data_IF_193456261557
#
_entry.id   IF_193456261557
#
_cell.length_a   1.000
_cell.length_b   1.000
_cell.length_c   1.000
_cell.angle_alpha   90.00
_cell.angle_beta   90.00
_cell.angle_gamma   90.00
#
_symmetry.space_group_name_H-M   'P 1'
#
loop_
_entity.id
_entity.type
_entity.pdbx_description
1 polymer ?
#
# COMPACT_ATOMS: atom_id res chain seq x y z
N UNK A 1 -36.22 -66.19 1.31
CA UNK A 1 -35.61 -65.09 2.32
C UNK A 1 -34.08 -64.77 1.64
N UNK A 2 -34.35 -63.54 1.12
CA UNK A 2 -33.54 -62.39 0.25
C UNK A 2 -32.85 -61.17 1.39
N UNK A 3 -31.50 -61.52 1.32
CA UNK A 3 -30.41 -60.87 2.25
C UNK A 3 -29.88 -59.45 1.14
N UNK A 4 -30.39 -58.65 1.97
CA UNK A 4 -30.21 -57.18 1.39
C UNK A 4 -28.59 -57.10 1.50
N UNK A 5 -28.06 -57.07 0.95
CA UNK A 5 -26.12 -56.50 1.46
C UNK A 5 -26.36 -54.73 1.23
N UNK A 6 -26.12 -54.24 2.61
CA UNK A 6 -26.21 -52.42 2.40
C UNK A 6 -24.18 -51.93 1.83
N UNK A 7 -24.49 -51.75 1.02
CA UNK A 7 -22.75 -51.25 0.68
C UNK A 7 -22.72 -49.78 1.31
N UNK A 8 -21.59 -49.40 2.30
CA UNK A 8 -21.54 -48.37 2.96
C UNK A 8 -20.74 -47.74 2.09
N UNK A 9 -20.59 -46.96 1.98
CA UNK A 9 -19.44 -45.81 1.13
C UNK A 9 -18.81 -44.95 1.58
N UNK A 10 -17.49 -45.25 2.36
CA UNK A 10 -16.91 -44.23 2.86
C UNK A 10 -16.38 -43.41 2.39
N UNK A 11 -17.29 -42.10 2.48
CA UNK A 11 -16.52 -40.39 2.17
C UNK A 11 -15.54 -40.32 2.96
N UNK A 12 -13.98 -41.11 1.75
CA UNK A 12 -12.98 -40.01 2.46
C UNK A 12 -12.98 -38.41 2.13
N UNK A 13 -13.04 -37.20 3.14
CA UNK A 13 -12.58 -36.25 2.89
C UNK A 13 -11.33 -36.07 2.94
N UNK A 14 -10.32 -35.16 1.95
CA UNK A 14 -9.38 -35.17 1.73
C UNK A 14 -9.44 -33.72 2.22
N UNK A 15 -8.84 -33.48 3.46
CA UNK A 15 -8.86 -32.72 4.06
C UNK A 15 -7.07 -32.05 3.46
N UNK A 16 -7.54 -30.65 2.33
CA UNK A 16 -6.59 -30.38 1.88
C UNK A 16 -5.97 -28.67 2.84
N UNK A 17 -4.86 -29.64 3.47
CA UNK A 17 -3.93 -28.81 4.04
C UNK A 17 -3.37 -27.74 3.23
N UNK A 18 -4.08 -26.71 3.02
CA UNK A 18 -3.25 -25.87 2.18
C UNK A 18 -2.29 -24.92 3.75
N UNK A 19 -1.14 -25.15 2.84
CA UNK A 19 0.10 -24.21 3.47
C UNK A 19 -0.47 -22.76 3.17
N UNK A 20 -0.41 -22.08 4.62
CA UNK A 20 -0.57 -20.90 4.56
C UNK A 20 0.52 -20.17 4.51
N UNK A 21 0.84 -19.79 3.02
CA UNK A 21 1.60 -18.62 2.78
C UNK A 21 1.34 -17.41 3.76
N UNK A 22 2.55 -17.18 4.66
CA UNK A 22 2.21 -15.79 4.76
C UNK A 22 1.93 -15.05 3.83
N UNK A 23 1.45 -14.04 3.59
CA UNK A 23 0.96 -12.85 2.70
C UNK A 23 2.07 -12.18 2.55
N UNK A 24 2.87 -11.86 1.09
CA UNK A 24 3.76 -11.25 0.85
C UNK A 24 3.69 -9.50 1.74
N UNK A 25 4.91 -9.39 2.29
CA UNK A 25 5.19 -7.83 3.02
C UNK A 25 4.23 -6.73 1.76
N UNK A 26 4.82 -6.88 0.47
CA UNK A 26 3.98 -6.09 -0.70
C UNK A 26 3.41 -6.51 -1.62
N UNK A 27 2.05 -5.65 -1.37
CA UNK A 27 1.09 -6.29 -2.06
C UNK A 27 0.82 -5.26 -3.81
N UNK A 28 0.85 -4.99 -4.76
CA UNK A 28 0.70 -4.68 -5.95
C UNK A 28 -0.36 -3.82 -6.05
N UNK A 29 -0.46 -3.05 -6.29
CA UNK A 29 -2.05 -2.12 -6.73
C UNK A 29 -1.85 -1.26 -7.76
N UNK A 30 -3.06 -1.14 -8.58
CA UNK A 30 -3.19 -0.54 -9.62
C UNK A 30 -3.72 0.79 -9.45
N UNK A 31 -3.39 1.28 -10.45
CA UNK A 31 -3.65 3.17 -10.47
C UNK A 31 -5.09 3.74 -9.72
N UNK A 32 -5.77 2.10 -9.97
CA UNK A 32 -7.52 2.54 -9.67
C UNK A 32 -7.40 1.82 -7.85
N UNK A 33 -6.82 1.65 -7.31
CA UNK A 33 -6.58 0.64 -6.12
C UNK A 33 -6.70 -0.76 -6.12
N UNK A 34 -7.18 -1.12 -6.94
CA UNK A 34 -7.74 -3.06 -7.34
C UNK A 34 -6.32 -3.67 -6.95
N UNK A 35 -6.19 -4.84 -6.23
CA UNK A 35 -4.94 -5.41 -5.89
C UNK A 35 -4.74 -6.21 -6.91
N UNK A 36 -3.57 -6.16 -7.76
CA UNK A 36 -2.65 -7.26 -8.38
C UNK A 36 -2.05 -7.85 -8.07
N UNK A 37 -1.93 -9.36 -8.04
CA UNK A 37 -1.06 -10.71 -8.16
C UNK A 37 -0.08 -10.38 -9.26
N UNK A 38 -0.41 -9.73 -10.27
CA UNK A 38 0.24 -9.99 -11.61
C UNK A 38 0.61 -8.31 -12.07
N UNK A 39 0.63 -7.42 -11.52
CA UNK A 39 1.22 -6.30 -12.04
C UNK A 39 3.39 -6.12 -11.66
N UNK A 40 3.98 -6.45 -12.12
CA UNK A 40 5.38 -5.84 -12.11
C UNK A 40 5.98 -4.67 -11.93
N UNK A 41 6.79 -4.75 -10.75
CA UNK A 41 7.37 -3.25 -10.60
C UNK A 41 7.62 -2.44 -11.44
N UNK A 42 7.88 -2.76 -13.10
CA UNK A 42 8.69 -1.72 -14.22
C UNK A 42 7.79 -2.28 -15.24
N UNK A 43 7.66 -1.09 -16.47
CA UNK A 43 7.45 -1.84 -17.79
C UNK A 43 5.70 -1.90 -17.71
N UNK A 44 5.08 -2.85 -18.67
CA UNK A 44 3.63 -2.51 -19.61
C UNK A 44 2.42 -2.57 -18.47
N UNK A 45 3.04 -3.84 -17.48
CA UNK A 45 1.66 -4.35 -16.58
C UNK A 45 2.71 -3.12 -15.15
N UNK A 46 2.99 -2.15 -15.63
CA UNK A 46 3.26 -1.69 -13.66
C UNK A 46 2.67 -1.57 -13.20
N UNK A 47 2.72 -1.96 -11.53
CA UNK A 47 2.02 -1.23 -10.66
C UNK A 47 2.17 0.21 -10.33
N UNK A 48 1.18 0.67 -9.71
CA UNK A 48 0.64 1.89 -9.99
C UNK A 48 1.62 2.08 -8.17
N UNK A 49 1.59 1.29 -6.94
CA UNK A 49 1.59 1.80 -6.17
C UNK A 49 1.71 0.02 -5.29
N UNK A 50 2.44 0.12 -3.84
CA UNK A 50 2.53 -1.25 -3.34
C UNK A 50 2.00 -0.73 -1.73
N UNK A 51 1.00 -1.89 -1.25
CA UNK A 51 0.74 -1.50 -0.14
C UNK A 51 1.60 -2.48 0.97
N UNK A 52 2.03 -1.67 1.97
CA UNK A 52 2.87 -2.44 2.78
C UNK A 52 2.53 -2.86 4.20
N UNK A 53 2.03 -4.20 4.25
CA UNK A 53 1.18 -5.16 5.41
C UNK A 53 1.88 -4.60 6.84
N UNK A 54 2.97 -4.72 7.03
CA UNK A 54 3.76 -4.45 7.98
C UNK A 54 3.78 -3.22 8.68
N UNK A 55 3.72 -2.34 7.47
CA UNK A 55 3.46 -0.68 8.15
C UNK A 55 2.07 0.09 7.73
N UNK A 56 0.76 -1.10 7.38
CA UNK A 56 -0.26 -0.35 6.85
C UNK A 56 -0.43 0.83 6.34
N UNK A 57 1.01 0.88 5.13
CA UNK A 57 1.18 1.87 4.45
C UNK A 57 0.35 1.46 2.58
N UNK A 58 0.51 2.70 1.68
CA UNK A 58 0.39 2.73 0.94
C UNK A 58 1.31 3.33 0.19
N UNK A 59 2.67 2.60 -0.91
CA UNK A 59 3.48 3.53 -1.21
C UNK A 59 3.92 3.72 -2.90
N UNK A 60 3.91 4.97 -3.13
CA UNK A 60 3.75 5.03 -4.55
C UNK A 60 5.00 3.88 -4.78
N UNK A 61 4.90 3.54 -6.51
CA UNK A 61 5.89 2.47 -6.96
C UNK A 61 6.95 3.50 -7.22
N UNK A 62 6.39 4.66 -8.12
CA UNK A 62 7.88 5.61 -8.88
C UNK A 62 8.90 6.13 -7.96
N UNK A 63 9.67 5.84 -7.69
CA UNK A 63 10.61 6.64 -6.85
C UNK A 63 11.42 8.15 -7.34
N UNK A 64 11.23 7.91 -8.57
CA UNK A 64 11.62 9.43 -9.48
C UNK A 64 10.46 10.38 -10.23
N UNK A 65 9.36 9.73 -9.71
CA UNK A 65 8.15 10.25 -10.80
C UNK A 65 8.39 11.98 -10.94
N UNK A 66 9.48 12.65 -9.59
CA UNK A 66 9.02 14.21 -10.00
C UNK A 66 10.51 14.72 -9.96
N UNK A 67 11.49 13.58 -9.88
CA UNK A 67 13.18 14.34 -10.01
C UNK A 67 13.43 14.32 -8.64
N UNK A 68 14.42 15.42 -9.04
CA UNK A 68 15.24 16.24 -7.33
C UNK A 68 14.39 17.10 -6.95
N UNK A 69 13.90 17.26 -5.38
CA UNK A 69 12.77 17.95 -5.10
C UNK A 69 13.95 19.06 -3.90
N UNK A 70 13.56 20.66 -3.77
CA UNK A 70 14.49 20.70 -2.59
C UNK A 70 13.36 20.29 -1.15
N UNK A 71 14.00 20.14 -0.29
CA UNK A 71 13.16 20.27 0.74
C UNK A 71 12.14 21.30 1.65
N UNK A 72 12.16 22.44 0.96
CA UNK A 72 11.50 23.48 1.47
C UNK A 72 10.27 22.94 0.60
N UNK A 73 10.32 22.71 -0.55
CA UNK A 73 8.73 22.24 -1.28
C UNK A 73 8.32 20.90 -0.90
N UNK A 74 9.05 20.18 -0.27
CA UNK A 74 9.02 19.09 -0.29
C UNK A 74 8.48 18.70 1.10
N UNK A 75 9.16 18.87 2.20
CA UNK A 75 9.13 18.14 3.54
C UNK A 75 7.61 19.27 3.95
N UNK A 76 7.16 20.57 3.78
CA UNK A 76 6.13 21.22 4.41
C UNK A 76 5.02 21.79 3.43
N UNK A 77 4.82 21.35 2.20
CA UNK A 77 4.27 21.75 0.61
C UNK A 77 3.26 20.73 0.47
N UNK A 78 2.18 21.05 1.03
CA UNK A 78 0.86 20.49 -0.16
C UNK A 78 1.23 20.25 -1.37
N UNK A 79 1.47 21.47 -1.96
CA UNK A 79 1.94 21.44 -3.44
C UNK A 79 2.65 20.61 -3.96
N UNK A 80 3.84 19.98 -3.20
CA UNK A 80 4.63 18.78 -3.85
C UNK A 80 4.06 17.45 -3.52
N UNK A 81 3.29 17.24 -2.37
CA UNK A 81 2.60 16.12 -1.84
C UNK A 81 1.87 15.96 -3.09
N UNK A 82 0.84 17.35 -3.44
CA UNK A 82 0.06 17.13 -4.65
C UNK A 82 0.18 16.96 -6.18
N UNK A 83 1.60 17.74 -6.33
CA UNK A 83 2.33 17.27 -7.71
C UNK A 83 2.78 15.66 -8.10
N UNK A 84 3.42 15.25 -6.80
CA UNK A 84 3.05 13.47 -6.56
C UNK A 84 2.21 12.46 -6.92
N UNK A 85 0.88 13.08 -6.29
CA UNK A 85 0.09 12.38 -6.19
C UNK A 85 -0.77 12.63 -7.58
N UNK A 86 -0.92 14.30 -8.28
CA UNK A 86 -0.85 14.27 -9.55
C UNK A 86 0.25 13.52 -10.40
N UNK A 87 0.94 13.47 -10.53
CA UNK A 87 2.02 12.93 -11.37
C UNK A 87 2.13 11.04 -11.39
N UNK A 88 1.57 10.57 -10.03
CA UNK A 88 1.53 9.09 -9.93
C UNK A 88 0.24 9.02 -10.99
N UNK A 89 -0.96 9.85 -11.30
CA UNK A 89 -2.50 9.59 -12.15
C UNK A 89 -2.76 8.70 -11.11
N UNK A 90 -2.93 8.72 -9.81
CA UNK A 90 -3.49 8.29 -8.99
C UNK A 90 -5.30 8.96 -8.42
N UNK A 91 -6.52 8.26 -8.33
CA UNK A 91 -7.57 8.89 -7.64
C UNK A 91 -7.40 9.40 -6.15
N UNK A 92 -6.35 8.58 -5.28
CA UNK A 92 -6.22 8.87 -4.04
C UNK A 92 -5.31 10.18 -3.63
N UNK A 93 -5.87 10.60 -2.49
CA UNK A 93 -5.42 11.80 -1.74
C UNK A 93 -4.88 11.40 -0.42
N UNK A 94 -4.41 12.12 0.06
CA UNK A 94 -3.92 11.70 1.30
C UNK A 94 -2.26 11.04 1.47
N UNK A 95 -1.72 12.26 0.64
CA UNK A 95 -0.33 11.56 0.35
C UNK A 95 0.02 12.23 1.32
N UNK A 96 1.77 12.22 1.59
CA UNK A 96 2.69 12.31 2.41
C UNK A 96 4.07 12.00 2.75
N UNK A 97 5.21 12.36 2.87
CA UNK A 97 6.75 11.91 2.65
C UNK A 97 6.87 11.04 3.96
N UNK A 98 7.42 10.00 3.98
CA UNK A 98 7.55 8.85 4.77
C UNK A 98 8.57 9.56 5.86
N UNK A 99 7.82 8.85 6.99
CA UNK A 99 8.78 9.36 7.76
C UNK A 99 10.12 9.00 8.33
N UNK A 100 11.13 9.31 8.93
CA UNK A 100 12.73 8.95 9.03
C UNK A 100 12.84 10.02 10.16
N UNK A 101 13.55 9.47 11.28
CA UNK A 101 14.10 10.12 12.52
C UNK A 101 15.67 9.72 13.21
N UNK A 102 16.59 8.67 11.53
CA UNK A 102 17.74 7.96 12.12
C UNK A 102 17.92 7.35 13.30
N UNK A 103 17.05 6.87 13.78
CA UNK A 103 16.70 5.83 14.64
C UNK A 103 16.96 4.27 13.82
N UNK A 104 17.57 3.41 14.36
CA UNK A 104 17.40 1.60 13.73
C UNK A 104 16.38 0.76 14.02
N UNK A 105 15.46 1.54 14.71
CA UNK A 105 13.99 0.66 15.18
C UNK A 105 12.78 1.23 13.70
N UNK A 106 12.77 0.39 13.54
CA UNK A 106 11.45 0.36 12.29
C UNK A 106 10.05 0.75 13.08
N UNK A 107 9.03 1.14 12.14
CA UNK A 107 7.74 1.23 12.79
C UNK A 107 6.93 2.63 12.01
N UNK A 108 6.05 2.98 12.68
CA UNK A 108 5.07 4.38 12.00
C UNK A 108 6.00 5.59 12.10
N UNK A 109 6.76 5.40 12.87
CA UNK A 109 8.33 6.90 13.43
C UNK A 109 8.86 6.90 12.73
N UNK A 110 9.70 5.78 11.87
CA UNK A 110 10.86 5.62 11.02
C UNK A 110 10.22 4.59 9.98
N UNK A 111 9.39 4.78 9.31
CA UNK A 111 8.91 4.12 7.79
C UNK A 111 10.22 3.76 6.90
N UNK A 112 11.02 4.94 6.72
CA UNK A 112 12.14 4.53 5.58
C UNK A 112 12.80 3.43 6.20
N UNK A 113 13.22 3.41 7.53
CA UNK A 113 13.96 2.33 8.39
C UNK A 113 12.87 0.64 7.82
N UNK A 114 11.51 0.54 8.03
CA UNK A 114 10.69 -0.44 8.11
C UNK A 114 10.69 -0.66 6.48
N UNK A 115 10.50 0.18 5.54
CA UNK A 115 11.08 -0.38 3.89
C UNK A 115 11.95 -1.08 4.02
N UNK A 116 13.30 -0.05 3.85
CA UNK A 116 14.56 -0.65 4.02
C UNK A 116 15.17 -2.19 4.40
N UNK A 117 14.68 -2.65 5.71
CA UNK A 117 14.58 -3.79 6.55
C UNK A 117 13.76 -5.00 5.64
N UNK A 118 12.39 -4.50 5.15
CA UNK A 118 11.47 -5.56 4.45
C UNK A 118 12.07 -5.70 2.99
N UNK A 119 12.46 -4.88 2.60
CA UNK A 119 13.68 -5.17 0.85
C UNK A 119 15.14 -5.86 1.67
N UNK A 120 14.91 -6.44 2.58
CA UNK A 120 16.57 -6.83 2.78
C UNK A 120 17.66 -5.99 3.00
N UNK A 121 17.44 -4.95 3.89
CA UNK A 121 18.43 -4.06 3.38
C UNK A 121 19.55 -3.26 3.12
N UNK A 122 19.36 -3.55 1.69
CA UNK A 122 20.31 -3.45 0.13
C UNK A 122 19.56 -2.14 -1.03
N UNK A 123 20.21 -1.93 -1.21
CA UNK A 123 20.14 -0.62 -2.48
C UNK A 123 19.08 -1.16 -3.66
N UNK A 124 20.28 -2.99 -3.78
CA UNK A 124 19.12 -3.88 -5.01
C UNK A 124 17.75 -4.20 -4.60
N UNK A 125 17.71 -4.16 -3.39
CA UNK A 125 16.44 -4.69 -2.53
C UNK A 125 15.19 -3.63 -3.32
N UNK A 126 15.65 -2.09 -3.08
CA UNK A 126 14.81 -1.31 -3.25
C UNK A 126 14.22 -1.81 -5.02
N UNK A 127 15.89 -1.06 -5.74
CA UNK A 127 15.35 -1.62 -7.07
C UNK A 127 14.25 -2.53 -7.41
N UNK A 128 14.50 -3.84 -6.56
CA UNK A 128 13.82 -5.05 -7.22
C UNK A 128 12.40 -4.49 -6.52
N UNK A 129 12.31 -4.03 -5.63
CA UNK A 129 10.77 -3.57 -5.31
C UNK A 129 10.29 -2.58 -5.47
N UNK A 130 10.76 -1.90 -6.33
CA UNK A 130 10.02 -0.44 -6.41
C UNK A 130 10.79 0.58 -8.03
N UNK A 131 10.06 0.87 -8.75
CA UNK A 131 10.48 1.38 -9.86
C UNK A 131 11.33 2.74 -9.53
N UNK A 132 12.28 2.90 -10.38
CA UNK A 132 12.95 4.85 -10.55
C UNK A 132 13.77 4.72 -9.36
N UNK A 133 13.88 3.79 -8.32
CA UNK A 133 14.72 4.10 -7.49
C UNK A 133 16.40 4.76 -7.60
N UNK A 134 16.66 5.77 -7.22
CA UNK A 134 17.92 6.58 -7.79
C UNK A 134 19.05 5.82 -6.13
N UNK A 135 20.40 6.40 -6.73
CA UNK A 135 20.97 5.82 -5.91
C UNK A 135 21.60 7.40 -4.97
N UNK A 136 20.89 7.40 -4.42
CA UNK A 136 20.85 9.00 -3.82
C UNK A 136 19.93 9.17 -2.61
N UNK A 137 19.47 10.20 -1.71
CA UNK A 137 19.32 10.75 -0.74
C UNK A 137 17.66 11.28 -0.90
N UNK A 138 16.66 10.66 -0.21
CA UNK A 138 15.46 11.17 -0.07
C UNK A 138 14.75 11.96 1.04
N UNK A 139 13.87 12.77 0.84
CA UNK A 139 13.35 13.69 1.75
C UNK A 139 12.14 12.86 2.90
N UNK A 140 12.49 13.13 4.27
CA UNK A 140 11.56 12.31 5.00
C UNK A 140 10.82 13.51 5.08
N UNK A 141 9.33 12.87 5.88
CA UNK A 141 8.17 13.85 6.72
C UNK A 141 8.68 14.59 7.71
N UNK A 142 9.62 13.99 8.40
CA UNK A 142 10.12 14.23 9.81
C UNK A 142 10.87 15.76 9.83
N UNK A 143 10.54 16.77 10.10
CA UNK A 143 12.29 17.99 10.89
C UNK A 143 13.09 17.45 12.01
N UNK A 144 13.95 17.88 11.22
CA UNK A 144 15.19 17.45 12.34
C UNK A 144 15.31 18.31 13.64
N UNK A 145 14.59 17.53 14.76
CA UNK A 145 14.82 18.51 15.96
C UNK A 145 15.63 19.45 16.31
N UNK A 146 17.20 18.61 16.34
CA UNK A 146 18.51 19.23 16.39
C UNK A 146 18.48 20.69 15.94
N UNK A 147 17.97 20.97 14.77
CA UNK A 147 18.24 21.89 14.03
C UNK A 147 17.02 21.91 12.94
N UNK A 148 16.00 23.26 13.21
CA UNK A 148 14.37 23.09 12.80
C UNK A 148 14.36 23.20 11.36
N UNK A 149 15.45 24.34 10.51
CA UNK A 149 16.06 24.91 9.35
C UNK A 149 16.21 23.56 8.82
N UNK A 150 16.63 22.41 9.20
CA UNK A 150 16.46 21.16 8.40
C UNK A 150 15.88 20.11 8.89
N UNK A 151 15.40 18.83 7.80
CA UNK A 151 14.67 17.61 7.91
C UNK A 151 15.49 16.72 7.72
N UNK A 152 14.56 15.33 7.87
CA UNK A 152 15.57 13.68 8.12
C UNK A 152 15.58 13.61 6.58
N UNK A 153 16.66 13.28 6.43
CA UNK A 153 17.05 12.30 4.69
C UNK A 153 17.27 10.57 4.98
N UNK A 154 16.77 9.64 4.17
CA UNK A 154 17.37 8.40 3.92
C UNK A 154 17.95 8.52 2.68
N UNK A 155 18.67 7.73 2.71
CA UNK A 155 20.00 7.36 1.65
C UNK A 155 19.82 5.84 1.11
N UNK A 156 19.30 5.94 0.07
CA UNK A 156 18.81 4.85 -0.43
C UNK A 156 20.13 3.76 -0.91
N UNK A 157 21.08 3.86 -0.95
CA UNK A 157 22.67 3.12 -1.13
C UNK A 157 23.06 2.70 0.12
N UNK A 158 22.46 2.94 1.53
CA UNK A 158 23.33 2.15 2.61
C UNK A 158 22.65 2.35 3.48
N UNK A 159 20.92 2.97 3.49
CA UNK A 159 19.87 2.72 4.72
C UNK A 159 20.25 3.95 5.37
N UNK A 160 21.22 4.86 5.77
CA UNK A 160 21.80 6.27 6.28
C UNK A 160 20.52 6.57 6.65
N UNK A 161 20.21 7.55 7.84
CA UNK A 161 19.29 8.84 7.56
C UNK A 161 20.31 9.68 8.47
N UNK A 162 19.81 11.23 8.30
CA UNK A 162 20.69 11.96 8.71
C UNK A 162 19.75 13.10 8.34
N UNK A 163 20.24 14.68 9.11
CA UNK A 163 19.42 15.84 8.93
C UNK A 163 20.30 16.33 7.81
N UNK A 164 19.69 17.36 7.12
CA UNK A 164 19.86 18.24 5.83
C UNK A 164 19.33 19.38 6.25
N UNK A 165 19.72 20.55 5.62
CA UNK A 165 18.42 22.06 5.41
C UNK A 165 17.85 21.43 4.31
N UNK A 166 16.70 22.56 4.74
CA UNK A 166 15.38 22.19 3.48
C UNK A 166 15.46 22.77 2.58
N UNK A 167 16.69 23.30 2.32
CA UNK A 167 17.13 24.21 0.88
C UNK A 167 18.10 23.30 -0.29
N UNK A 168 18.51 22.27 0.33
CA UNK A 168 19.11 20.83 -0.23
C UNK A 168 18.10 20.55 -1.37
N UNK A 169 18.98 20.34 -2.62
CA UNK A 169 17.62 19.41 -3.66
C UNK A 169 17.75 16.92 -3.41
N UNK A 170 16.41 16.72 -2.73
CA UNK A 170 16.41 15.73 -2.57
C UNK A 170 15.63 15.19 -3.43
N UNK A 171 15.63 13.87 -3.95
CA UNK A 171 14.10 12.65 -4.07
C UNK A 171 13.56 12.60 -3.29
N UNK A 172 12.19 12.63 -3.74
CA UNK A 172 10.97 12.53 -2.38
C UNK A 172 10.34 11.15 -3.17
N UNK A 173 9.77 10.48 -2.12
CA UNK A 173 8.77 9.36 -2.72
C UNK A 173 7.17 9.85 -1.69
N UNK A 174 6.14 9.30 -1.86
CA UNK A 174 5.11 9.90 -1.10
C UNK A 174 4.52 7.96 -0.68
N UNK A 175 3.96 8.28 0.06
CA UNK A 175 2.91 7.04 1.19
C UNK A 175 2.06 7.56 1.93
N UNK A 176 0.77 7.08 1.75
CA UNK A 176 -0.78 7.45 2.60
C UNK A 176 -0.87 5.83 3.11
N UNK A 177 -1.50 5.90 4.54
CA UNK A 177 -2.11 5.25 5.42
C UNK A 177 -2.96 4.28 4.53
N UNK A 178 -3.23 3.30 5.16
CA UNK A 178 -4.02 2.37 5.05
C UNK A 178 -3.80 1.74 3.39
N UNK A 179 -4.42 0.31 2.60
CA UNK A 179 -4.97 0.10 1.97
C UNK A 179 -5.53 0.86 1.18
N UNK A 180 -5.38 1.30 -0.39
CA UNK A 180 -6.11 1.89 -1.68
C UNK A 180 -6.78 0.87 -2.48
N UNK A 181 -7.21 -0.09 -1.37
CA UNK A 181 -8.14 -0.71 -2.45
C UNK A 181 -9.25 -0.53 -2.51
N UNK A 182 -9.83 -0.58 -3.89
CA UNK A 182 -10.85 0.11 -4.77
C UNK A 182 -12.20 -0.19 -4.22
N UNK A 183 -13.23 0.89 -3.38
CA UNK A 183 -14.08 0.31 -2.71
C UNK A 183 -14.59 -0.87 -3.42
N UNK A 184 -15.05 -2.11 -1.96
CA UNK A 184 -15.68 -3.42 -2.49
C UNK A 184 -17.08 -2.98 -3.67
N UNK A 185 -17.69 -3.35 -4.20
CA UNK A 185 -18.92 -2.59 -4.23
C UNK A 185 -19.69 -3.29 -3.35
N UNK A 186 -20.30 -2.51 -2.79
CA UNK A 186 -21.49 -3.05 -1.50
C UNK A 186 -22.53 -4.49 -1.61
N UNK A 187 -22.03 -5.45 -1.25
CA UNK A 187 -22.14 -6.76 -1.49
C UNK A 187 -23.92 -6.37 -2.07
N UNK A 188 -24.34 -7.37 -2.92
CA UNK A 188 -25.47 -7.42 -4.32
C UNK A 188 -26.88 -7.46 -2.61
N UNK A 189 -26.30 -7.98 -1.29
CA UNK A 189 -26.60 -8.48 -0.46
C UNK A 189 -28.14 -7.37 0.27
N UNK A 190 -26.91 -6.26 0.26
CA UNK A 190 -27.77 -4.78 0.29
C UNK A 190 -29.33 -4.26 -0.46
N UNK A 191 -28.57 -4.64 -1.66
CA UNK A 191 -29.70 -4.50 -2.94
C UNK A 191 -30.85 -5.95 -2.53
N UNK A 192 -30.39 -6.76 -2.47
CA UNK A 192 -31.57 -7.97 -2.05
C UNK A 192 -32.09 -7.80 -1.04
N UNK A 193 -31.45 -7.41 -0.09
CA UNK A 193 -32.48 -6.66 1.24
C UNK A 193 -33.44 -5.96 0.97
N UNK A 194 -33.25 -4.51 0.17
CA UNK A 194 -33.95 -3.83 -0.07
C UNK A 194 -34.89 -4.48 -0.89
N UNK A 195 -34.50 -5.16 -1.72
CA UNK A 195 -35.85 -5.74 -3.09
C UNK A 195 -36.58 -6.94 -1.63
N UNK A 196 -36.07 -7.48 -0.45
CA UNK A 196 -37.10 -8.45 -0.15
C UNK A 196 -37.66 -7.66 0.83
N UNK A 197 -37.77 -6.47 1.22
CA UNK A 197 -38.11 -5.41 2.27
C UNK A 197 -39.61 -4.99 1.25
N UNK A 198 -39.34 -4.50 0.10
CA UNK A 198 -39.94 -3.80 -0.69
C UNK A 198 -40.93 -5.05 -1.14
N UNK A 199 -41.01 -6.18 -1.20
CA UNK A 199 -41.93 -7.16 -1.67
C UNK A 199 -42.32 -7.23 -0.36
N UNK A 200 -41.56 -7.36 1.11
CA UNK A 200 -43.37 -7.65 2.15
C UNK A 200 -44.26 -6.49 2.39
N UNK A 201 -43.87 -5.55 1.55
CA UNK A 201 -44.71 -4.18 2.16
C UNK A 201 -45.51 -4.39 0.71
N UNK A 202 -45.39 -4.75 -0.17
CA UNK A 202 -46.09 -5.63 -1.43
C UNK A 202 -47.16 -6.63 -0.81
N UNK A 203 -46.64 -6.64 -0.65
CA UNK A 203 -47.42 -8.58 0.20
C UNK A 203 -48.34 -8.23 0.95
N UNK A 204 -47.82 -7.14 2.17
CA UNK A 204 -48.57 -7.13 3.15
C UNK A 204 -50.10 -6.07 2.69
N UNK A 205 -50.13 -4.98 1.42
CA UNK A 205 -50.96 -4.29 0.96
C UNK A 205 -52.10 -4.96 0.10
N UNK A 206 -51.48 -6.49 -0.53
CA UNK A 206 -52.63 -7.17 -1.13
C UNK A 206 -53.41 -8.27 -0.33
N UNK A 207 -53.46 -8.10 0.96
CA UNK A 207 -54.53 -9.12 1.71
C UNK A 207 -55.91 -8.03 2.11
N UNK A 208 -56.80 -8.45 1.21
CA UNK A 208 -57.76 -8.14 1.40
C UNK A 208 -58.58 -8.46 2.65
N UNK A 209 -59.22 -7.94 3.53
CA UNK A 209 -60.12 -8.43 4.88
C UNK A 209 -61.38 -8.86 4.67
#
# INVERSE_FOLDING_TARGET
MKTLKAWVAAATVLALTGAAYAAPVFQGRLASGAASATCTVSGVAKCAMFYNTTLNVTILNDWNISGVWSATAAANSAQALAELAGAAQTAFTGWFLPTGDGGSVAGALNQYRSIWNDVGSLFTGLQAQFDGVQSFSYWSGTEYAPNPVGAWYFNAVDGDQNGVLKNVALFAVAVRPGDVTAPVPEPQTLALALLALGATVVARRRRPG
#
